data_IF_085921795214
#
_entry.id   IF_085921795214
#
_cell.length_a   1.000
_cell.length_b   1.000
_cell.length_c   1.000
_cell.angle_alpha   90.00
_cell.angle_beta   90.00
_cell.angle_gamma   90.00
#
_symmetry.space_group_name_H-M   'P 1'
#
loop_
_entity.id
_entity.type
_entity.pdbx_description
1 polymer ?
#
# COMPACT_ATOMS: atom_id res chain seq x y z
N UNK A 1 50.05 67.62 22.94
CA UNK A 1 49.79 66.15 22.38
C UNK A 1 48.12 66.14 21.95
N UNK A 2 47.34 65.06 21.71
CA UNK A 2 46.81 64.99 20.70
C UNK A 2 45.18 65.32 21.04
N UNK A 3 44.08 65.30 20.20
CA UNK A 3 43.36 65.32 20.25
C UNK A 3 42.25 64.08 20.34
N UNK A 4 41.24 64.14 20.79
CA UNK A 4 40.39 62.65 20.62
C UNK A 4 39.09 62.86 20.27
N UNK A 5 38.69 62.23 18.64
CA UNK A 5 37.60 62.42 18.05
C UNK A 5 36.36 61.62 18.74
N UNK A 6 35.51 62.01 18.96
CA UNK A 6 33.76 61.67 19.25
C UNK A 6 34.02 60.60 18.38
N UNK A 7 33.12 59.32 18.61
CA UNK A 7 33.11 57.89 17.46
C UNK A 7 31.65 58.12 18.04
N UNK A 8 31.06 57.61 16.77
CA UNK A 8 29.10 57.76 16.67
C UNK A 8 29.08 56.06 17.17
N UNK A 9 27.74 56.11 18.06
CA UNK A 9 26.89 55.10 18.27
C UNK A 9 26.60 54.39 18.01
N UNK A 10 26.96 52.74 17.21
CA UNK A 10 26.32 52.12 16.40
C UNK A 10 25.27 51.66 16.42
N UNK A 11 24.26 50.67 16.16
CA UNK A 11 23.09 49.97 16.58
C UNK A 11 23.45 49.04 16.65
N UNK A 12 23.08 48.01 17.59
CA UNK A 12 23.44 46.68 18.10
C UNK A 12 22.97 45.90 16.51
N UNK A 13 24.01 45.12 15.93
CA UNK A 13 23.44 43.68 14.95
C UNK A 13 22.01 43.33 15.59
N UNK A 14 21.15 42.83 14.49
CA UNK A 14 20.01 41.77 15.13
C UNK A 14 21.12 40.20 15.13
N UNK A 15 20.92 39.35 15.65
CA UNK A 15 21.48 38.31 15.69
C UNK A 15 21.31 37.46 14.68
N UNK A 16 21.64 36.38 14.50
CA UNK A 16 20.87 35.02 13.22
C UNK A 16 19.87 35.04 13.86
N UNK A 17 19.05 35.04 12.75
CA UNK A 17 17.61 34.10 12.89
C UNK A 17 17.62 32.44 13.26
N UNK A 18 17.48 32.09 14.52
CA UNK A 18 16.96 31.32 15.47
C UNK A 18 16.83 29.92 14.33
N UNK A 19 17.23 28.67 14.54
CA UNK A 19 17.27 27.54 14.22
C UNK A 19 15.58 27.25 13.72
N UNK A 20 14.97 27.29 12.39
CA UNK A 20 13.79 27.43 12.01
C UNK A 20 14.02 25.39 12.08
N UNK A 21 13.13 25.38 13.61
CA UNK A 21 13.48 23.86 13.80
C UNK A 21 12.73 22.48 12.67
N UNK A 22 13.49 21.88 12.28
CA UNK A 22 13.45 20.67 11.44
C UNK A 22 12.63 20.21 11.70
N UNK A 23 11.67 19.76 10.86
CA UNK A 23 10.08 18.98 10.79
C UNK A 23 10.64 18.23 11.18
N UNK A 24 10.09 17.64 12.50
CA UNK A 24 10.30 16.35 13.37
C UNK A 24 9.68 14.92 12.88
N UNK A 25 10.87 14.68 12.65
CA UNK A 25 10.34 13.40 11.60
C UNK A 25 9.58 12.28 12.60
N UNK A 26 8.46 11.76 11.72
CA UNK A 26 7.56 10.86 12.74
C UNK A 26 8.01 9.73 13.15
N UNK A 27 7.89 9.63 14.36
CA UNK A 27 8.27 8.37 15.56
C UNK A 27 8.62 6.69 14.72
N UNK A 28 7.84 6.73 14.30
CA UNK A 28 7.62 5.49 12.54
C UNK A 28 9.08 5.48 12.33
N UNK A 29 9.72 6.60 11.72
CA UNK A 29 10.59 6.75 11.12
C UNK A 29 12.05 6.38 12.00
N UNK A 30 11.87 6.35 13.18
CA UNK A 30 12.80 6.09 14.58
C UNK A 30 13.65 4.19 14.38
N UNK A 31 14.37 3.78 14.88
CA UNK A 31 14.62 2.32 15.27
C UNK A 31 14.48 2.57 16.07
N UNK A 32 14.60 0.86 16.78
CA UNK A 32 13.51 0.04 18.05
C UNK A 32 11.79 0.49 18.33
N UNK A 33 11.60 -0.04 18.99
CA UNK A 33 10.15 0.11 19.10
C UNK A 33 9.61 1.47 19.58
N UNK A 34 8.46 1.88 18.83
CA UNK A 34 8.43 3.21 18.78
C UNK A 34 6.32 2.95 19.38
N UNK A 35 5.95 3.56 20.19
CA UNK A 35 4.77 3.64 20.91
C UNK A 35 4.01 5.05 21.29
N UNK A 36 3.10 5.53 21.44
CA UNK A 36 2.68 6.88 22.30
C UNK A 36 1.45 6.21 23.24
N UNK A 37 1.51 5.64 24.37
CA UNK A 37 1.24 5.28 25.09
C UNK A 37 0.70 6.31 26.22
N UNK A 38 -0.88 6.31 26.43
CA UNK A 38 -1.81 7.19 27.54
C UNK A 38 -1.55 6.50 28.70
N UNK A 39 -1.53 6.98 29.93
CA UNK A 39 -1.21 6.34 31.20
C UNK A 39 -1.97 4.73 31.09
N UNK A 40 -3.45 4.41 30.69
CA UNK A 40 -4.46 3.01 30.54
C UNK A 40 -4.02 2.23 29.76
N UNK A 41 -2.59 2.59 28.79
CA UNK A 41 -1.76 1.18 27.72
C UNK A 41 -1.89 0.57 28.24
N UNK A 42 -1.79 -0.68 27.34
CA UNK A 42 -1.47 -2.40 27.72
C UNK A 42 0.54 -2.40 27.17
N UNK A 43 0.91 -2.88 27.76
CA UNK A 43 2.50 -2.42 27.42
C UNK A 43 2.73 -3.52 26.26
N UNK A 44 3.72 -3.10 24.85
CA UNK A 44 3.40 -3.52 24.09
C UNK A 44 4.19 -5.00 24.66
N UNK A 45 4.11 -6.28 23.41
CA UNK A 45 4.51 -7.15 24.01
C UNK A 45 6.23 -7.48 23.53
N UNK A 46 7.20 -8.26 24.14
CA UNK A 46 8.40 -8.08 23.99
C UNK A 46 8.23 -9.78 22.90
N UNK A 47 9.03 -9.43 21.81
CA UNK A 47 9.09 -10.32 20.61
C UNK A 47 10.03 -9.85 19.72
N UNK A 48 10.38 -11.11 18.85
CA UNK A 48 12.09 -10.99 18.49
C UNK A 48 11.89 -10.85 17.29
N UNK A 49 11.54 -10.53 16.57
CA UNK A 49 10.93 -9.84 14.99
C UNK A 49 12.15 -8.47 14.89
N UNK A 50 12.98 -9.13 13.88
CA UNK A 50 13.74 -8.01 13.48
C UNK A 50 13.50 -6.38 12.69
N UNK A 51 11.67 -6.74 12.86
CA UNK A 51 10.96 -5.48 12.37
C UNK A 51 9.47 -5.86 12.04
N UNK A 52 8.73 -5.02 12.80
CA UNK A 52 7.07 -5.22 13.03
C UNK A 52 6.66 -3.63 13.08
N UNK A 53 5.05 -3.81 12.17
CA UNK A 53 4.16 -3.06 12.42
C UNK A 53 2.91 -3.59 13.05
N UNK A 54 2.35 -2.41 13.76
CA UNK A 54 0.80 -2.51 14.27
C UNK A 54 0.02 -1.61 13.66
N UNK A 55 -1.26 -1.58 13.24
CA UNK A 55 -2.01 -0.59 12.21
C UNK A 55 -3.48 -0.92 12.08
N UNK A 56 -4.17 0.09 12.14
CA UNK A 56 -5.61 0.05 11.97
C UNK A 56 -6.05 0.07 10.72
N UNK A 57 -6.27 -0.93 9.75
CA UNK A 57 -6.74 -0.93 8.64
C UNK A 57 -7.48 0.22 7.41
N UNK A 58 -8.78 0.38 8.83
CA UNK A 58 -9.18 1.97 8.39
C UNK A 58 -8.87 3.15 8.33
N UNK A 59 -8.31 3.12 9.38
CA UNK A 59 -7.81 5.29 9.34
C UNK A 59 -6.54 4.94 8.56
N UNK A 60 -5.75 3.97 8.98
CA UNK A 60 -4.30 4.01 8.31
C UNK A 60 -3.25 4.16 9.84
N UNK A 61 -3.84 4.59 10.64
CA UNK A 61 -3.12 5.36 11.79
C UNK A 61 -2.45 3.46 12.44
N UNK A 62 -0.66 4.00 12.35
CA UNK A 62 0.30 3.13 12.97
C UNK A 62 0.50 2.78 14.60
N UNK A 63 -0.45 2.12 15.30
CA UNK A 63 -0.28 2.34 16.25
C UNK A 63 1.25 1.95 17.48
N UNK A 64 1.87 1.15 16.57
CA UNK A 64 3.15 0.93 17.49
C UNK A 64 3.93 0.25 16.26
N UNK A 65 5.37 -0.26 16.12
CA UNK A 65 6.14 -0.13 15.18
C UNK A 65 7.90 -0.63 15.91
N UNK A 66 8.26 -1.30 15.68
CA UNK A 66 9.64 -1.75 15.62
C UNK A 66 10.14 -1.60 14.83
N UNK A 67 11.38 -1.42 14.45
CA UNK A 67 12.41 -0.36 13.24
C UNK A 67 11.71 -0.74 11.59
N UNK A 68 10.20 0.11 11.37
CA UNK A 68 9.51 -0.15 10.86
C UNK A 68 9.82 0.15 9.20
N UNK A 69 10.72 0.92 9.00
CA UNK A 69 11.27 0.79 7.72
C UNK A 69 12.63 0.21 7.27
N UNK A 70 13.02 -1.02 7.85
CA UNK A 70 13.73 -1.66 8.06
C UNK A 70 13.96 -2.94 6.59
N UNK A 71 14.88 -1.78 5.74
CA UNK A 71 15.20 -3.01 4.16
C UNK A 71 15.56 -4.52 5.16
N UNK A 72 14.27 -5.57 4.40
CA UNK A 72 14.62 -7.22 4.73
C UNK A 72 14.28 -7.67 3.59
N UNK A 73 14.46 -8.93 3.05
CA UNK A 73 13.78 -9.60 1.74
C UNK A 73 12.39 -10.12 2.50
N UNK A 74 11.12 -10.25 1.85
CA UNK A 74 10.31 -10.05 1.94
C UNK A 74 9.28 -11.69 2.30
N UNK A 75 10.39 -12.52 1.62
CA UNK A 75 9.51 -13.38 0.85
C UNK A 75 8.73 -13.92 0.25
N UNK A 76 7.87 -14.62 0.58
CA UNK A 76 6.30 -14.27 -0.26
C UNK A 76 4.92 -13.42 0.12
N UNK A 77 5.62 -12.69 1.36
CA UNK A 77 4.76 -11.79 1.64
C UNK A 77 4.53 -10.58 0.33
N UNK A 78 5.33 -10.58 -0.59
CA UNK A 78 5.59 -9.74 -1.63
C UNK A 78 4.32 -10.30 -2.38
N UNK A 79 4.38 -11.41 -2.76
CA UNK A 79 3.33 -12.10 -3.36
C UNK A 79 2.03 -10.87 -3.15
N UNK A 80 1.97 -10.02 -2.07
CA UNK A 80 0.71 -8.96 -2.05
C UNK A 80 0.68 -8.23 -2.58
N UNK A 81 1.85 -7.44 -3.01
CA UNK A 81 2.46 -6.45 -4.05
C UNK A 81 1.77 -7.02 -5.40
N UNK A 82 2.43 -8.16 -5.51
CA UNK A 82 2.09 -8.99 -7.20
C UNK A 82 0.19 -8.76 -7.31
N UNK A 83 -0.43 -9.67 -6.08
CA UNK A 83 -1.93 -9.44 -6.31
C UNK A 83 -2.37 -8.09 -6.71
N UNK A 84 -2.00 -6.94 -5.99
CA UNK A 84 -2.80 -5.82 -6.29
C UNK A 84 -2.47 -5.38 -7.48
N UNK A 85 -1.22 -5.85 -7.63
CA UNK A 85 -0.63 -5.76 -9.65
C UNK A 85 -1.51 -6.45 -10.61
N UNK A 86 -1.81 -7.42 -10.26
CA UNK A 86 -2.15 -8.22 -11.23
C UNK A 86 -3.65 -8.70 -11.39
N UNK A 87 -4.19 -8.83 -10.07
CA UNK A 87 -5.64 -8.98 -9.94
C UNK A 87 -6.07 -7.97 -10.60
N UNK A 88 -6.51 -6.72 -10.86
CA UNK A 88 -7.11 -5.72 -11.51
C UNK A 88 -6.73 -6.13 -13.10
N UNK A 89 -6.05 -6.71 -13.77
CA UNK A 89 -5.62 -6.81 -15.15
C UNK A 89 -6.43 -8.53 -15.48
N UNK A 90 -6.49 -9.51 -14.51
CA UNK A 90 -6.64 -11.02 -15.12
C UNK A 90 -8.14 -11.10 -14.19
N UNK A 91 -9.28 -10.95 -14.56
CA UNK A 91 -10.45 -11.68 -14.52
C UNK A 91 -10.52 -13.14 -13.91
N UNK A 92 -10.98 -13.53 -13.06
CA UNK A 92 -10.77 -14.71 -12.45
C UNK A 92 -11.16 -15.92 -13.28
N UNK A 93 -12.03 -15.91 -14.15
CA UNK A 93 -13.21 -16.47 -15.06
C UNK A 93 -12.11 -16.94 -16.38
N UNK A 94 -11.40 -16.24 -16.11
CA UNK A 94 -10.43 -16.54 -17.75
C UNK A 94 -9.84 -17.97 -17.42
N UNK A 95 -9.34 -18.72 -18.54
CA UNK A 95 -8.55 -20.12 -19.14
C UNK A 95 -7.29 -20.18 -19.39
N UNK A 96 -6.52 -20.44 -19.07
CA UNK A 96 -5.25 -20.21 -19.71
C UNK A 96 -4.87 -21.96 -19.91
N UNK A 97 -4.20 -22.38 -21.09
CA UNK A 97 -3.48 -23.66 -21.17
C UNK A 97 -1.87 -23.43 -20.97
N UNK A 98 -1.31 -24.05 -19.83
CA UNK A 98 0.15 -23.51 -19.73
C UNK A 98 1.11 -23.80 -20.38
N UNK A 99 1.69 -23.38 -20.95
CA UNK A 99 2.95 -23.91 -21.97
C UNK A 99 4.38 -24.16 -21.05
N UNK A 100 5.44 -24.70 -21.98
CA UNK A 100 7.07 -24.88 -20.90
C UNK A 100 7.51 -23.54 -20.18
N UNK A 101 7.06 -22.39 -21.44
CA UNK A 101 7.84 -21.33 -20.70
C UNK A 101 7.13 -20.68 -19.83
N UNK A 102 5.76 -20.79 -19.18
CA UNK A 102 4.86 -20.21 -18.43
C UNK A 102 5.96 -21.32 -16.88
N UNK A 103 6.28 -22.19 -16.61
CA UNK A 103 6.88 -22.72 -15.62
C UNK A 103 8.88 -22.72 -15.80
N UNK A 104 8.89 -22.05 -16.85
CA UNK A 104 10.52 -21.98 -16.69
C UNK A 104 10.91 -20.54 -15.68
N UNK A 105 12.44 -20.72 -15.30
CA UNK A 105 12.92 -19.86 -14.18
C UNK A 105 12.77 -20.15 -13.13
N UNK A 106 11.55 -21.65 -12.77
CA UNK A 106 11.06 -21.50 -11.36
C UNK A 106 12.40 -21.87 -10.18
N UNK A 107 12.74 -20.84 -9.27
CA UNK A 107 14.21 -21.22 -8.41
C UNK A 107 13.81 -22.79 -7.70
N UNK A 108 15.00 -23.61 -7.81
CA UNK A 108 14.84 -24.86 -6.84
C UNK A 108 14.33 -24.03 -5.16
N UNK A 109 13.49 -25.38 -4.56
CA UNK A 109 13.17 -24.95 -3.38
C UNK A 109 11.62 -24.07 -3.03
N UNK A 110 11.24 -23.92 -4.31
CA UNK A 110 9.94 -22.68 -4.62
C UNK A 110 8.69 -23.50 -4.26
N UNK A 111 8.28 -22.74 -2.93
CA UNK A 111 7.19 -23.43 -2.70
C UNK A 111 6.34 -23.10 -4.23
N UNK A 112 5.30 -24.70 -4.74
CA UNK A 112 4.27 -24.79 -5.68
C UNK A 112 3.38 -25.29 -5.16
N UNK A 113 2.14 -24.95 -6.26
CA UNK A 113 0.71 -25.27 -6.07
C UNK A 113 0.52 -26.23 -6.48
N UNK A 114 1.40 -26.59 -7.51
CA UNK A 114 1.53 -27.81 -8.08
C UNK A 114 0.47 -27.68 -10.07
N UNK A 115 0.80 -26.72 -10.78
CA UNK A 115 0.92 -26.56 -12.13
C UNK A 115 1.28 -27.55 -12.96
N UNK A 116 0.64 -27.50 -13.97
CA UNK A 116 1.03 -28.94 -15.13
C UNK A 116 0.44 -27.98 -16.74
N UNK A 117 2.06 -28.22 -17.08
CA UNK A 117 2.68 -28.32 -19.01
C UNK A 117 1.43 -29.05 -19.24
N UNK A 118 0.88 -28.31 -20.52
CA UNK A 118 -0.43 -28.77 -21.31
C UNK A 118 -1.80 -28.70 -20.59
N UNK A 119 -1.83 -28.68 -19.32
CA UNK A 119 -3.27 -28.20 -18.97
C UNK A 119 -3.92 -27.23 -18.97
N UNK A 120 -5.15 -26.83 -19.27
CA UNK A 120 -6.14 -25.55 -18.96
C UNK A 120 -6.47 -25.50 -17.62
N UNK A 121 -6.42 -24.15 -16.38
CA UNK A 121 -6.10 -23.70 -15.22
C UNK A 121 -7.52 -22.65 -15.95
N UNK A 122 -8.08 -22.02 -14.86
CA UNK A 122 -8.78 -20.71 -14.73
C UNK A 122 -7.63 -20.00 -13.91
N UNK A 123 -8.06 -18.46 -14.08
CA UNK A 123 -6.94 -17.71 -12.87
C UNK A 123 -7.62 -17.63 -11.75
N UNK A 124 -8.80 -18.04 -11.58
CA UNK A 124 -9.31 -17.69 -9.89
C UNK A 124 -8.48 -19.30 -9.23
N UNK A 125 -8.08 -20.29 -10.15
CA UNK A 125 -7.61 -21.90 -9.47
C UNK A 125 -6.13 -21.41 -8.95
N UNK A 126 -5.46 -20.63 -10.15
CA UNK A 126 -4.11 -20.33 -9.91
C UNK A 126 -3.99 -19.09 -8.83
N UNK A 127 -5.34 -18.34 -8.19
CA UNK A 127 -5.53 -17.24 -7.75
C UNK A 127 -5.11 -18.17 -6.16
N UNK A 128 -5.84 -19.32 -6.14
CA UNK A 128 -6.11 -19.94 -4.65
C UNK A 128 -4.74 -20.66 -4.46
N UNK A 129 -3.99 -20.70 -5.78
CA UNK A 129 -2.54 -21.55 -5.76
C UNK A 129 -1.49 -20.91 -5.00
N UNK A 130 -1.78 -19.59 -5.48
CA UNK A 130 -0.68 -17.64 -5.08
C UNK A 130 -1.12 -17.94 -3.27
N UNK A 131 -2.19 -17.68 -3.01
CA UNK A 131 -2.86 -17.25 -1.56
C UNK A 131 -2.15 -18.61 -0.74
N UNK A 132 -3.19 -19.54 -0.89
CA UNK A 132 -3.14 -20.86 0.04
C UNK A 132 -1.73 -21.73 0.24
N UNK A 133 -1.62 -21.93 -1.26
CA UNK A 133 0.06 -22.96 -1.29
C UNK A 133 1.04 -22.31 -1.43
N UNK A 134 1.11 -20.94 -1.75
CA UNK A 134 2.52 -20.03 -1.94
C UNK A 134 3.08 -19.86 -3.20
N UNK A 135 2.24 -21.01 -4.37
CA UNK A 135 2.87 -21.47 -5.30
C UNK A 135 3.34 -20.03 -6.34
N UNK A 136 4.81 -20.70 -6.65
CA UNK A 136 5.50 -19.80 -7.81
C UNK A 136 5.18 -20.05 -8.87
N UNK A 137 4.90 -21.51 -9.33
CA UNK A 137 4.31 -21.93 -10.66
C UNK A 137 3.25 -20.94 -11.08
N UNK A 138 2.06 -21.11 -10.33
CA UNK A 138 1.32 -20.01 -9.95
C UNK A 138 1.54 -19.07 -9.99
N UNK A 139 2.40 -18.16 -9.56
CA UNK A 139 2.63 -16.56 -10.12
C UNK A 139 3.52 -16.66 -11.26
N UNK A 140 4.20 -17.34 -11.52
CA UNK A 140 4.80 -17.22 -13.22
C UNK A 140 3.49 -17.21 -14.63
N UNK A 141 2.71 -17.96 -14.35
CA UNK A 141 1.90 -18.53 -15.35
C UNK A 141 0.58 -17.21 -15.33
N UNK A 142 0.44 -16.51 -13.97
CA UNK A 142 -0.32 -14.94 -13.82
C UNK A 142 0.83 -13.84 -14.48
N UNK A 143 2.09 -14.18 -14.15
CA UNK A 143 2.69 -13.21 -15.09
C UNK A 143 2.67 -13.36 -16.56
N UNK A 144 3.27 -14.49 -16.86
CA UNK A 144 3.41 -14.35 -18.60
C UNK A 144 2.12 -13.53 -19.24
N UNK A 145 0.61 -14.07 -18.68
CA UNK A 145 -0.78 -13.66 -19.13
C UNK A 145 -0.82 -11.74 -18.77
N UNK A 146 0.27 -11.18 -18.66
CA UNK A 146 0.43 -9.88 -18.43
C UNK A 146 1.83 -9.12 -18.60
N UNK A 147 2.30 -10.21 -19.60
CA UNK A 147 3.46 -9.53 -20.43
C UNK A 147 4.75 -9.78 -19.78
N UNK A 148 4.77 -11.13 -18.98
CA UNK A 148 6.09 -11.61 -18.81
C UNK A 148 7.03 -11.46 -17.36
N UNK A 149 7.75 -12.24 -17.26
CA UNK A 149 8.52 -11.86 -15.43
C UNK A 149 8.73 -10.34 -15.38
N UNK A 150 9.97 -10.07 -16.14
CA UNK A 150 10.51 -9.10 -16.04
C UNK A 150 9.15 -7.70 -15.91
N UNK A 151 8.48 -7.47 -17.33
CA UNK A 151 7.60 -6.48 -17.10
C UNK A 151 6.43 -6.19 -15.90
N UNK A 152 6.56 -7.55 -15.39
CA UNK A 152 5.66 -7.89 -13.97
C UNK A 152 6.58 -7.31 -13.18
N UNK A 153 7.38 -7.57 -12.86
CA UNK A 153 8.23 -6.69 -11.88
C UNK A 153 8.37 -5.38 -12.04
N UNK A 154 8.76 -4.84 -13.24
CA UNK A 154 8.49 -3.32 -13.40
C UNK A 154 7.50 -2.86 -12.99
N UNK A 155 6.28 -3.38 -13.22
CA UNK A 155 4.92 -3.01 -12.67
C UNK A 155 4.69 -3.14 -11.53
N UNK A 156 5.16 -4.04 -10.80
CA UNK A 156 4.99 -4.24 -8.99
C UNK A 156 6.10 -3.15 -8.46
N UNK A 157 7.09 -2.86 -8.94
CA UNK A 157 8.11 -1.93 -8.50
C UNK A 157 6.93 -0.65 -8.68
N UNK A 158 6.63 -0.16 -9.96
CA UNK A 158 6.19 1.39 -9.80
C UNK A 158 4.13 1.11 -8.93
N UNK A 159 3.89 0.02 -8.64
CA UNK A 159 3.02 0.08 -8.32
C UNK A 159 3.25 0.39 -6.79
N UNK A 160 4.42 0.01 -6.02
CA UNK A 160 4.94 0.13 -4.69
C UNK A 160 5.36 1.90 -4.31
N UNK A 161 5.77 2.29 -5.64
CA UNK A 161 6.15 3.75 -5.20
C UNK A 161 5.19 4.66 -5.43
N UNK A 162 3.53 4.11 -6.24
CA UNK A 162 2.33 4.75 -6.57
C UNK A 162 1.85 4.03 -5.08
N UNK A 163 1.71 3.77 -4.27
CA UNK A 163 1.04 3.33 -2.82
C UNK A 163 2.30 4.34 -1.81
N UNK A 164 3.48 4.94 -2.04
CA UNK A 164 3.97 5.31 -1.66
C UNK A 164 5.37 3.99 -0.42
N UNK A 165 5.01 3.19 -0.78
CA UNK A 165 6.08 2.11 -0.48
C UNK A 165 7.27 2.37 -0.85
N UNK A 166 8.11 3.16 -0.12
CA UNK A 166 9.67 3.29 -0.35
C UNK A 166 10.80 2.60 -0.06
N UNK A 167 10.64 1.25 0.43
CA UNK A 167 11.86 0.17 0.57
C UNK A 167 11.44 -0.65 0.16
N UNK A 168 10.67 -0.74 -0.60
CA UNK A 168 9.98 -2.26 -1.47
C UNK A 168 11.27 -1.56 -2.75
N UNK A 169 12.26 -2.80 -3.09
CA UNK A 169 13.05 -2.96 -3.95
C UNK A 169 12.40 -4.43 -4.78
N UNK A 170 12.15 -3.99 -5.57
CA UNK A 170 11.42 -5.63 -6.40
C UNK A 170 12.57 -6.41 -7.25
N UNK A 171 12.89 -7.24 -7.39
CA UNK A 171 13.56 -8.15 -8.19
C UNK A 171 13.22 -9.18 -9.01
N UNK A 172 11.99 -9.73 -8.12
CA UNK A 172 10.74 -11.28 -9.07
C UNK A 172 9.56 -10.58 -8.28
N UNK A 173 8.56 -11.13 -8.97
CA UNK A 173 6.99 -11.33 -8.82
C UNK A 173 6.99 -12.33 -7.62
N UNK A 174 7.43 -13.25 -7.27
CA UNK A 174 7.05 -14.01 -6.34
C UNK A 174 7.60 -13.79 -4.76
N UNK A 175 8.59 -12.84 -4.34
CA UNK A 175 9.14 -12.49 -3.75
C UNK A 175 10.53 -13.71 -2.92
N UNK A 176 10.77 -14.69 -4.03
CA UNK A 176 12.13 -15.81 -3.82
C UNK A 176 13.27 -14.67 -3.46
N UNK A 177 14.07 -15.41 -3.25
CA UNK A 177 15.68 -14.68 -2.41
C UNK A 177 16.33 -14.20 -4.09
N UNK A 178 16.35 -13.02 -3.91
CA UNK A 178 17.13 -12.52 -5.37
C UNK A 178 18.15 -11.23 -4.40
N UNK A 179 18.89 -11.21 -4.98
CA UNK A 179 20.40 -9.86 -4.54
C UNK A 179 19.32 -8.35 -4.42
N UNK A 180 19.39 -7.75 -3.49
CA UNK A 180 18.83 -6.41 -3.12
C UNK A 180 17.30 -6.88 -3.44
N UNK A 181 16.75 -7.56 -3.34
CA UNK A 181 15.19 -7.65 -3.01
C UNK A 181 15.14 -7.45 -1.77
N UNK A 182 13.45 -6.25 -1.34
CA UNK A 182 14.02 -6.01 -0.12
C UNK A 182 12.72 -5.08 0.25
N UNK A 183 11.93 -5.47 1.22
CA UNK A 183 10.86 -4.98 1.71
C UNK A 183 10.99 -4.20 3.03
N UNK A 184 9.75 -3.52 3.13
CA UNK A 184 9.98 -3.37 5.32
C UNK A 184 8.58 -3.95 5.82
N UNK A 185 8.47 -3.69 6.98
CA UNK A 185 7.63 -4.42 7.49
C UNK A 185 6.32 -2.99 7.44
N UNK A 186 6.44 -1.59 7.17
CA UNK A 186 5.67 -0.59 6.58
C UNK A 186 5.19 -1.03 5.65
N UNK A 187 5.95 -1.07 4.60
CA UNK A 187 6.01 -1.19 3.02
C UNK A 187 4.73 -2.72 2.56
N UNK A 188 4.88 -3.67 3.87
CA UNK A 188 4.35 -5.05 3.33
C UNK A 188 2.25 -4.88 4.28
N UNK A 189 2.65 -3.70 5.52
CA UNK A 189 1.50 -3.31 5.87
C UNK A 189 0.54 -2.05 5.16
N UNK A 190 1.28 -1.59 4.31
CA UNK A 190 0.93 -0.73 3.13
C UNK A 190 -0.13 -1.90 2.23
N UNK A 191 0.75 -2.67 1.76
CA UNK A 191 0.13 -4.07 0.47
C UNK A 191 -0.93 -4.54 1.47
N UNK A 192 -0.67 -4.97 2.69
CA UNK A 192 -1.96 -5.99 3.82
C UNK A 192 -2.96 -5.06 3.55
N UNK A 193 -3.29 -3.37 3.70
CA UNK A 193 -4.14 -2.76 4.01
C UNK A 193 -4.48 -2.20 2.84
N UNK A 194 -3.96 -2.03 1.47
CA UNK A 194 -4.77 -1.78 0.39
C UNK A 194 -5.20 -3.04 -0.40
N UNK A 195 -4.72 -4.12 -0.76
CA UNK A 195 -5.58 -5.52 -0.36
C UNK A 195 -6.68 -5.79 0.34
N UNK A 196 -7.04 -5.68 1.89
CA UNK A 196 -8.10 -5.37 1.85
C UNK A 196 -8.99 -4.62 2.08
N UNK A 197 -8.72 -3.61 0.92
CA UNK A 197 -9.91 -2.61 0.51
C UNK A 197 -10.42 -3.40 -0.84
N UNK A 198 -9.97 -4.07 -1.54
CA UNK A 198 -10.45 -5.51 -2.60
C UNK A 198 -11.09 -5.95 -2.38
N UNK A 199 -12.28 -6.21 -2.76
CA UNK A 199 -13.49 -7.55 -2.96
C UNK A 199 -12.39 -8.85 -3.68
N UNK A 200 -11.81 -8.62 -4.60
CA UNK A 200 -10.92 -9.76 -5.51
C UNK A 200 -10.02 -10.05 -4.61
N UNK A 201 -8.55 -9.73 -3.75
CA UNK A 201 -8.39 -9.76 -2.91
C UNK A 201 -8.12 -10.34 -1.68
N UNK A 202 -9.28 -9.93 -0.94
CA UNK A 202 -9.80 -10.15 0.34
C UNK A 202 -10.49 -11.89 0.66
N UNK A 203 -11.48 -12.14 -0.51
CA UNK A 203 -11.78 -12.77 -0.80
C UNK A 203 -10.94 -14.63 -1.01
N UNK A 204 -9.45 -14.47 -1.87
CA UNK A 204 -8.39 -15.38 -2.30
C UNK A 204 -7.44 -15.08 -0.53
N UNK A 205 -7.26 -14.30 0.16
CA UNK A 205 -6.25 -13.97 1.56
C UNK A 205 -6.86 -14.71 2.49
N UNK A 206 -8.43 -14.32 2.74
CA UNK A 206 -9.02 -14.84 4.22
C UNK A 206 -9.68 -16.58 3.63
N UNK A 207 -9.00 -17.65 2.56
CA UNK A 207 -9.73 -18.24 2.24
C UNK A 207 -8.71 -19.51 2.79
N UNK A 208 -9.41 -20.53 3.74
CA UNK A 208 -8.73 -20.93 4.25
C UNK A 208 -8.20 -22.74 3.52
N UNK A 209 -9.32 -23.02 2.63
CA UNK A 209 -9.26 -24.33 1.62
C UNK A 209 -9.76 -24.22 0.20
N UNK A 210 -8.97 -25.20 -0.70
CA UNK A 210 -9.84 -24.92 -1.58
C UNK A 210 -9.30 -26.26 -2.36
N UNK A 211 -10.15 -27.06 -3.42
CA UNK A 211 -9.63 -27.65 -4.56
C UNK A 211 -8.91 -27.05 -5.93
N UNK A 212 -7.64 -27.73 -5.98
CA UNK A 212 -7.10 -27.45 -7.23
C UNK A 212 -7.06 -28.39 -8.14
N UNK A 213 -7.30 -27.78 -9.37
CA UNK A 213 -6.95 -28.53 -10.61
C UNK A 213 -5.52 -29.87 -10.51
N UNK A 214 -5.72 -30.80 -10.39
CA UNK A 214 -4.68 -31.96 -10.74
C UNK A 214 -4.51 -32.81 -12.18
N UNK A 215 -3.74 -33.17 -12.40
CA UNK A 215 -3.44 -34.49 -13.99
C UNK A 215 -4.68 -34.99 -14.01
N UNK A 216 -4.86 -35.31 -15.22
CA UNK A 216 -5.87 -35.91 -16.14
C UNK A 216 -7.57 -35.92 -15.62
N UNK A 217 -7.69 -34.69 -15.26
CA UNK A 217 -9.08 -33.90 -15.25
C UNK A 217 -9.12 -34.56 -13.40
N UNK A 218 -8.39 -34.75 -12.61
CA UNK A 218 -7.84 -35.07 -10.98
C UNK A 218 -8.35 -33.45 -10.27
N UNK A 219 -8.74 -33.34 -8.80
CA UNK A 219 -8.25 -32.54 -8.50
C UNK A 219 -8.05 -32.76 -6.70
N UNK A 220 -7.37 -31.94 -5.82
CA UNK A 220 -7.00 -32.19 -4.84
C UNK A 220 -6.86 -31.06 -3.85
N UNK A 221 -6.90 -31.51 -2.59
CA UNK A 221 -6.99 -30.12 -1.51
C UNK A 221 -5.90 -29.68 -1.76
N UNK A 222 -6.09 -28.09 -1.67
CA UNK A 222 -4.74 -27.34 -0.70
C UNK A 222 -5.36 -26.47 0.51
N UNK A 223 -4.44 -26.16 1.12
CA UNK A 223 -4.87 -25.32 2.38
C UNK A 223 -3.87 -24.09 2.67
N UNK A 224 -4.51 -23.22 3.19
CA UNK A 224 -3.63 -21.36 3.24
C UNK A 224 -3.04 -22.06 4.39
N UNK A 225 -1.23 -21.97 3.69
CA UNK A 225 -0.19 -21.51 4.82
C UNK A 225 -0.20 -20.81 5.98
N UNK A 226 -0.82 -19.66 5.90
CA UNK A 226 -1.20 -18.83 7.31
C UNK A 226 -1.54 -19.46 8.48
N UNK A 227 -1.02 -20.13 8.89
CA UNK A 227 -1.66 -21.08 10.89
C UNK A 227 -2.20 -20.37 11.49
N UNK A 228 -1.98 -18.85 11.63
CA UNK A 228 -3.37 -18.37 12.65
C UNK A 228 -5.11 -18.42 11.70
N UNK A 229 -4.77 -18.51 10.87
CA UNK A 229 -6.10 -18.89 9.65
C UNK A 229 -6.79 -20.36 10.21
N UNK A 230 -5.50 -21.48 9.98
CA UNK A 230 -5.90 -22.68 9.35
C UNK A 230 -5.81 -23.38 10.32
N UNK A 231 -5.66 -22.87 11.99
CA UNK A 231 -5.16 -23.64 12.78
C UNK A 231 -4.04 -25.52 12.70
N UNK A 232 -3.58 -25.14 11.51
CA UNK A 232 -2.16 -25.98 11.21
C UNK A 232 -1.08 -26.24 12.17
N UNK A 233 -0.66 -27.47 12.05
CA UNK A 233 0.86 -27.53 13.02
C UNK A 233 1.07 -26.94 14.51
N UNK A 234 -0.22 -27.40 14.95
CA UNK A 234 -0.35 -27.10 16.37
C UNK A 234 -0.65 -25.51 17.15
N UNK A 235 -0.39 -24.69 16.17
CA UNK A 235 -0.46 -23.08 16.45
C UNK A 235 -2.40 -22.83 16.17
N UNK A 236 -2.99 -22.10 17.16
CA UNK A 236 -4.04 -21.90 17.40
C UNK A 236 -4.68 -21.30 16.10
N UNK A 237 -6.01 -21.60 15.67
CA UNK A 237 -6.62 -20.45 14.78
C UNK A 237 -6.56 -18.53 15.28
N UNK A 238 -6.81 -17.55 14.97
CA UNK A 238 -7.08 -16.34 15.80
C UNK A 238 -8.06 -16.26 15.75
N UNK A 239 -8.95 -15.75 16.48
CA UNK A 239 -10.47 -15.25 16.52
C UNK A 239 -10.73 -13.93 15.79
N UNK A 240 -11.51 -13.57 14.57
CA UNK A 240 -11.83 -12.81 13.90
C UNK A 240 -10.43 -12.91 12.80
N UNK A 241 -9.48 -13.41 12.49
CA UNK A 241 -8.47 -13.12 11.52
C UNK A 241 -9.77 -13.33 10.36
N UNK A 242 -8.72 -12.39 9.47
CA UNK A 242 -9.08 -12.07 7.82
C UNK A 242 -7.89 -12.64 6.28
N UNK A 243 -6.91 -13.16 7.44
CA UNK A 243 -5.85 -13.78 6.70
C UNK A 243 -4.84 -13.03 5.93
N UNK A 244 -4.49 -12.21 4.51
CA UNK A 244 -3.40 -11.95 4.43
C UNK A 244 -2.51 -12.93 3.49
N UNK A 245 -1.14 -12.85 3.99
CA UNK A 245 -0.32 -13.38 3.83
C UNK A 245 0.87 -13.55 4.30
N UNK A 246 1.50 -14.78 4.66
CA UNK A 246 3.03 -15.58 5.21
C UNK A 246 3.98 -15.87 4.13
N UNK A 247 5.37 -15.67 4.70
CA UNK A 247 6.60 -16.03 3.63
C UNK A 247 7.13 -16.73 4.63
N UNK A 248 8.12 -17.61 3.45
CA UNK A 248 9.59 -18.14 4.55
C UNK A 248 10.69 -18.24 3.18
N UNK A 249 11.86 -17.63 3.40
CA UNK A 249 12.78 -17.96 2.31
C UNK A 249 14.12 -17.98 3.57
N UNK A 250 15.21 -18.52 2.52
CA UNK A 250 16.14 -18.81 3.70
C UNK A 250 17.00 -17.17 4.21
N UNK A 251 17.20 -16.51 3.21
CA UNK A 251 17.30 -14.84 3.77
C UNK A 251 16.84 -14.14 4.19
N UNK A 252 15.34 -14.22 4.41
CA UNK A 252 14.41 -13.53 4.94
C UNK A 252 13.49 -14.23 6.56
N UNK A 253 14.44 -15.76 6.55
CA UNK A 253 13.47 -16.15 7.55
C UNK A 253 11.79 -16.10 7.81
N UNK A 254 11.25 -15.95 8.77
CA UNK A 254 9.58 -16.31 8.33
C UNK A 254 9.18 -14.82 8.55
N UNK A 255 8.30 -14.48 7.45
CA UNK A 255 7.33 -13.22 7.18
C UNK A 255 5.98 -13.68 7.44
N UNK A 256 5.51 -12.56 8.11
CA UNK A 256 3.87 -12.61 8.29
C UNK A 256 3.51 -11.01 7.95
N UNK A 257 2.07 -10.89 7.15
CA UNK A 257 1.29 -10.01 7.10
C UNK A 257 0.08 -10.80 7.51
N UNK A 258 -0.55 -10.30 8.67
CA UNK A 258 -1.68 -11.05 9.40
C UNK A 258 -3.14 -9.65 9.17
N UNK A 259 -4.00 -9.48 9.70
CA UNK A 259 -5.25 -9.16 9.29
C UNK A 259 -5.93 -9.98 10.57
N UNK A 260 -6.64 -9.10 11.15
CA UNK A 260 -8.18 -9.78 12.44
C UNK A 260 -9.25 -8.40 12.51
N UNK A 261 -10.38 -8.90 12.46
CA UNK A 261 -11.41 -7.68 12.60
C UNK A 261 -12.06 -8.01 13.96
N UNK A 262 -12.42 -7.27 14.98
CA UNK A 262 -13.24 -7.32 15.87
C UNK A 262 -14.31 -6.06 16.35
N UNK A 263 -14.96 -6.11 16.27
CA UNK A 263 -16.47 -5.06 16.80
C UNK A 263 -16.17 -4.31 16.08
N UNK A 264 -16.06 -4.25 14.27
CA UNK A 264 -16.36 -3.56 13.60
C UNK A 264 -14.63 -2.69 13.03
N UNK A 265 -13.51 -2.94 14.02
CA UNK A 265 -12.21 -2.52 13.86
C UNK A 265 -11.49 -3.45 13.20
N UNK A 266 -10.81 -3.22 12.55
CA UNK A 266 -9.87 -4.19 11.73
C UNK A 266 -8.20 -3.67 11.88
N UNK A 267 -7.80 -4.81 12.36
CA UNK A 267 -6.31 -4.50 12.24
C UNK A 267 -5.18 -5.25 11.09
N UNK A 268 -4.52 -4.38 10.54
CA UNK A 268 -2.82 -5.53 10.25
C UNK A 268 -1.47 -5.48 11.17
N UNK A 269 -1.09 -6.55 11.03
CA UNK A 269 0.09 -6.52 11.89
C UNK A 269 0.75 -7.47 10.97
N UNK A 270 2.31 -6.79 10.52
CA UNK A 270 3.01 -7.58 9.76
C UNK A 270 4.64 -7.33 10.96
N UNK A 271 5.12 -8.76 10.68
CA UNK A 271 5.87 -9.79 11.41
C UNK A 271 6.97 -9.56 10.87
N UNK A 272 8.86 -9.67 10.99
CA UNK A 272 9.64 -10.19 9.93
C UNK A 272 10.57 -10.36 10.57
N UNK A 273 10.95 -11.48 10.37
CA UNK A 273 12.61 -12.29 10.51
C UNK A 273 12.50 -12.55 12.19
N UNK A 274 11.62 -13.33 13.03
CA UNK A 274 11.59 -13.89 14.54
C UNK A 274 12.57 -14.55 14.63
N UNK A 275 13.66 -13.47 16.15
CA UNK A 275 15.36 -14.67 16.57
C UNK A 275 15.05 -15.40 17.07
N UNK A 276 14.20 -15.31 17.42
CA UNK A 276 13.93 -16.69 18.79
C UNK A 276 12.45 -17.78 18.61
N UNK A 277 11.97 -18.33 19.27
CA UNK A 277 10.99 -19.36 19.17
C UNK A 277 11.08 -20.58 17.89
N UNK A 278 11.95 -20.30 16.50
CA UNK A 278 11.83 -20.79 15.31
C UNK A 278 10.48 -20.89 14.66
N UNK A 279 10.16 -21.59 13.95
CA UNK A 279 9.48 -21.67 12.42
C UNK A 279 7.97 -21.29 13.33
N UNK A 280 7.59 -21.31 14.29
CA UNK A 280 6.11 -20.50 14.28
C UNK A 280 5.98 -19.27 15.49
N UNK A 281 7.17 -18.89 15.63
CA UNK A 281 7.30 -17.28 16.16
C UNK A 281 6.56 -16.46 15.72
N UNK A 282 6.76 -16.26 14.09
CA UNK A 282 5.97 -15.60 13.01
C UNK A 282 4.45 -15.38 13.73
N UNK A 283 3.88 -16.25 13.72
CA UNK A 283 2.46 -16.64 14.18
C UNK A 283 2.13 -16.21 15.80
N UNK A 284 3.12 -16.36 16.41
CA UNK A 284 2.55 -16.35 18.09
C UNK A 284 3.08 -14.69 18.31
N UNK A 285 4.06 -14.24 17.70
CA UNK A 285 4.34 -12.53 17.55
C UNK A 285 3.55 -11.85 17.50
N UNK A 286 3.27 -12.22 15.88
CA UNK A 286 1.49 -11.73 15.12
C UNK A 286 0.19 -11.97 16.15
N UNK A 287 -0.30 -12.98 17.07
CA UNK A 287 -1.27 -12.72 17.71
C UNK A 287 -0.48 -11.93 18.93
N UNK A 288 0.87 -12.11 19.55
CA UNK A 288 0.54 -11.15 20.44
C UNK A 288 0.46 -9.38 20.21
N UNK A 289 0.95 -8.92 18.73
CA UNK A 289 1.03 -7.27 18.63
C UNK A 289 -0.58 -7.40 18.03
N UNK A 290 -1.33 -8.61 17.21
CA UNK A 290 -2.89 -8.03 17.45
C UNK A 290 -3.73 -8.06 18.25
N UNK A 291 -3.21 -9.03 19.02
CA UNK A 291 -4.25 -9.22 20.45
C UNK A 291 -4.08 -7.84 21.39
N UNK A 292 -2.85 -7.05 21.67
CA UNK A 292 -2.44 -5.75 21.95
C UNK A 292 -2.98 -4.48 21.57
N UNK A 293 -2.55 -4.72 20.16
CA UNK A 293 -3.33 -3.87 19.13
C UNK A 293 -4.85 -3.60 19.30
N UNK A 294 -5.70 -4.38 20.28
CA UNK A 294 -7.05 -4.52 20.27
C UNK A 294 -7.40 -3.96 21.80
N UNK A 295 -6.58 -4.61 22.50
CA UNK A 295 -6.09 -3.88 23.69
C UNK A 295 -6.07 -2.44 23.96
N UNK A 296 -5.03 -1.94 23.15
CA UNK A 296 -4.63 -0.76 23.02
C UNK A 296 -5.70 0.39 22.02
N UNK A 297 -6.62 -0.20 21.92
CA UNK A 297 -7.67 0.81 21.41
C UNK A 297 -8.36 1.83 22.06
N UNK A 298 -8.08 3.40 21.40
CA UNK A 298 -7.96 4.20 22.23
C UNK A 298 -7.24 4.70 23.03
N UNK A 299 -6.02 3.90 23.79
CA UNK A 299 -5.21 4.16 24.80
C UNK A 299 -3.69 4.50 24.28
N UNK A 300 -3.71 4.85 22.40
CA UNK A 300 -2.46 5.28 22.26
C UNK A 300 -2.55 6.29 21.00
N UNK A 301 -1.24 7.39 20.56
CA UNK A 301 -1.78 8.06 20.00
C UNK A 301 -1.01 7.38 18.69
N UNK A 302 -1.32 7.56 17.36
CA UNK A 302 -0.94 6.91 16.22
C UNK A 302 0.58 7.35 15.88
N UNK A 303 1.82 6.30 16.29
CA UNK A 303 3.38 6.75 15.42
C UNK A 303 3.23 6.78 14.47
N UNK A 304 2.37 6.81 13.40
CA UNK A 304 3.05 7.46 12.13
C UNK A 304 1.28 6.45 11.51
N UNK A 305 1.19 7.06 10.00
CA UNK A 305 0.13 6.33 9.44
C UNK A 305 1.06 5.55 7.99
N UNK A 306 0.22 4.84 7.45
CA UNK A 306 0.11 3.92 6.18
C UNK A 306 -0.26 4.88 5.26
N UNK A 307 -0.88 5.80 5.00
CA UNK A 307 -1.43 6.32 4.15
C UNK A 307 0.04 7.58 2.98
N UNK A 308 0.22 7.91 2.03
CA UNK A 308 1.46 8.20 1.73
C UNK A 308 1.28 9.85 1.57
N UNK A 309 2.09 10.30 1.95
CA UNK A 309 2.55 11.64 2.79
C UNK A 309 1.90 13.08 2.02
N UNK A 310 2.03 12.54 0.79
CA UNK A 310 1.66 13.74 -0.53
C UNK A 310 -0.04 13.34 -0.48
N UNK A 311 -0.96 12.40 0.20
CA UNK A 311 -2.13 12.50 0.18
C UNK A 311 -2.89 13.05 1.54
N UNK A 312 -2.10 13.48 2.40
CA UNK A 312 -2.87 14.27 3.61
C UNK A 312 -3.29 15.58 2.94
N UNK A 313 -4.52 16.17 3.26
CA UNK A 313 -5.35 17.23 3.35
C UNK A 313 -4.77 18.75 3.33
N UNK A 314 -3.53 19.27 2.74
CA UNK A 314 -2.80 20.68 3.33
C UNK A 314 -3.68 21.24 3.74
N UNK A 315 -3.68 22.17 4.67
CA UNK A 315 -5.06 22.88 5.45
C UNK A 315 -4.27 24.15 4.75
N UNK A 316 -6.10 24.53 4.31
CA UNK A 316 -5.46 25.91 2.92
C UNK A 316 -5.62 26.67 3.84
N UNK A 317 -5.12 28.13 3.43
CA UNK A 317 -4.71 29.18 4.46
C UNK A 317 -6.46 29.19 5.06
N UNK A 318 -6.19 29.21 6.00
CA UNK A 318 -7.99 29.90 6.71
C UNK A 318 -8.40 30.91 6.72
N UNK A 319 -9.08 31.10 6.07
CA UNK A 319 -9.94 32.10 5.79
C UNK A 319 -10.25 33.42 6.72
N UNK A 320 -9.14 34.03 6.67
CA UNK A 320 -9.58 34.92 7.91
C UNK A 320 -10.47 35.88 7.63
N UNK A 321 -11.81 36.42 8.03
CA UNK A 321 -13.18 36.85 8.14
C UNK A 321 -12.83 38.54 7.65
N UNK A 322 -12.75 38.70 6.60
CA UNK A 322 -12.54 40.49 6.10
C UNK A 322 -13.41 41.26 7.00
N UNK A 323 -12.84 41.87 7.54
CA UNK A 323 -13.54 43.17 8.61
C UNK A 323 -14.50 43.60 7.78
N UNK A 324 -15.60 43.85 7.80
CA UNK A 324 -16.73 44.39 7.14
C UNK A 324 -16.54 45.89 7.81
N UNK A 325 -15.89 47.13 7.62
CA UNK A 325 -16.09 48.56 7.41
C UNK A 325 -17.57 49.09 6.56
N UNK A 326 -17.90 49.26 7.87
CA UNK A 326 -18.91 49.98 8.05
C UNK A 326 -18.96 51.64 7.11
N UNK A 327 -19.90 52.09 5.60
CA UNK A 327 -19.71 52.71 4.81
C UNK A 327 -20.55 53.76 5.64
N UNK A 328 -20.43 55.02 5.30
CA UNK A 328 -20.66 56.07 6.74
C UNK A 328 -21.92 56.66 5.26
N UNK A 329 -23.13 57.19 6.04
CA UNK A 329 -24.48 57.32 5.84
C UNK A 329 -24.48 58.63 4.89
N UNK A 330 -25.26 58.52 3.60
CA UNK A 330 -24.72 59.91 2.57
C UNK A 330 -25.36 60.90 3.47
N UNK A 331 -25.34 61.89 2.81
CA UNK A 331 -25.95 63.26 3.04
C UNK A 331 -27.06 63.56 1.70
N UNK A 332 -28.07 64.67 1.67
CA UNK A 332 -29.51 64.06 1.20
C UNK A 332 -29.37 65.07 -0.12
N UNK A 333 -30.52 64.64 -1.08
CA UNK A 333 -30.44 64.85 -2.51
C UNK A 333 -31.10 66.63 -2.91
N UNK A 334 -31.24 67.28 -4.05
CA UNK A 334 -32.43 66.48 -5.04
C UNK A 334 -32.07 67.22 -6.44
N UNK A 335 -32.57 66.24 -7.40
CA UNK A 335 -32.62 66.86 -8.69
C UNK A 335 -33.57 65.65 -9.88
N UNK A 336 -34.53 66.17 -9.84
CA UNK A 336 -35.47 65.46 -11.39
C UNK A 336 -35.86 64.29 -11.71
N UNK A 337 -37.04 63.91 -12.53
CA UNK A 337 -38.10 62.58 -12.49
C UNK A 337 -37.61 62.01 -13.29
N UNK A 338 -39.03 60.68 -13.26
CA UNK A 338 -39.15 59.64 -13.71
C UNK A 338 -39.39 60.17 -15.54
N UNK A 339 -38.98 59.43 -16.33
CA UNK A 339 -39.70 58.63 -17.84
C UNK A 339 -39.02 58.44 -18.63
N UNK A 340 -39.20 56.78 -19.36
CA UNK A 340 -38.75 56.27 -20.32
C UNK A 340 -38.31 55.13 -20.48
N UNK A 341 -38.97 54.51 -20.75
CA UNK A 341 -38.09 52.81 -21.29
C UNK A 341 -38.23 52.95 -22.76
N UNK A 342 -37.27 52.10 -23.66
CA UNK A 342 -37.71 50.87 -24.88
C UNK A 342 -36.09 50.98 -25.84
N UNK A 343 -35.88 49.54 -26.10
CA UNK A 343 -35.24 48.80 -26.76
C UNK A 343 -33.75 49.16 -27.20
N UNK A 344 -32.93 48.07 -27.83
CA UNK A 344 -32.24 48.04 -29.11
C UNK A 344 -30.66 48.02 -28.33
N UNK A 345 -29.63 46.86 -29.09
CA UNK A 345 -29.74 46.51 -30.24
C UNK A 345 -28.77 45.18 -30.49
N UNK A 346 -28.81 44.44 -30.96
CA UNK A 346 -27.95 43.24 -31.32
C UNK A 346 -27.17 43.21 -32.36
N UNK A 347 -25.60 42.40 -32.52
CA UNK A 347 -24.91 42.12 -33.16
C UNK A 347 -23.84 41.26 -32.87
N UNK A 348 -23.93 39.72 -33.41
CA UNK A 348 -23.45 38.88 -34.40
C UNK A 348 -21.92 39.71 -35.13
N UNK A 349 -20.84 38.56 -34.85
CA UNK A 349 -19.56 38.22 -35.04
C UNK A 349 -19.05 37.03 -35.32
N UNK A 350 -18.97 36.18 -35.73
CA UNK A 350 -18.41 35.02 -36.35
C UNK A 350 -18.11 34.88 -37.71
N UNK A 351 -16.74 34.39 -37.95
CA UNK A 351 -16.58 34.60 -39.61
C UNK A 351 -15.63 33.27 -39.63
N UNK A 352 -15.43 32.57 -40.70
CA UNK A 352 -15.40 31.35 -41.09
C UNK A 352 -14.29 31.49 -42.03
N UNK A 353 -13.10 30.92 -42.13
CA UNK A 353 -12.48 30.38 -43.37
C UNK A 353 -11.95 28.62 -43.32
N UNK A 354 -12.59 28.18 -44.21
CA UNK A 354 -12.23 26.82 -45.09
C UNK A 354 -12.16 26.34 -46.41
N UNK A 355 -11.04 25.45 -46.55
CA UNK A 355 -10.87 25.14 -48.08
C UNK A 355 -9.71 24.01 -47.92
N UNK A 356 -9.65 22.59 -48.42
CA UNK A 356 -10.89 22.12 -49.59
C UNK A 356 -10.15 20.41 -49.05
N UNK A 357 -10.98 19.43 -49.20
CA UNK A 357 -11.46 18.78 -50.01
C UNK A 357 -11.12 18.60 -51.50
N UNK A 358 -11.04 17.13 -52.02
CA UNK A 358 -11.92 15.99 -51.43
C UNK A 358 -11.16 14.45 -52.52
N UNK A 359 -11.60 13.38 -51.82
CA UNK A 359 -12.71 12.67 -52.48
C UNK A 359 -11.88 11.64 -53.62
N UNK A 360 -11.50 10.37 -54.18
CA UNK A 360 -12.35 8.80 -53.70
C UNK A 360 -11.54 7.78 -54.96
N UNK A 361 -11.77 6.52 -54.30
CA UNK A 361 -12.48 5.42 -53.80
C UNK A 361 -11.91 3.76 -54.19
N UNK A 362 -12.03 2.73 -53.74
CA UNK A 362 -11.80 1.26 -54.08
C UNK A 362 -10.87 0.67 -54.32
N UNK A 363 -10.68 -0.58 -53.78
CA UNK A 363 -10.20 -2.02 -53.87
C UNK A 363 -10.03 -2.20 -55.88
N UNK A 364 -9.26 -3.59 -55.97
CA UNK A 364 -9.30 -4.80 -55.27
C UNK A 364 -7.66 -5.41 -55.79
N UNK A 365 -7.12 -6.58 -54.93
CA UNK A 365 -6.88 -7.72 -54.95
C UNK A 365 -5.46 -7.77 -55.90
N UNK A 366 -4.04 -8.14 -55.43
CA UNK A 366 -4.07 -9.82 -55.85
C UNK A 366 -2.74 -9.59 -56.91
N UNK A 367 -1.65 -9.95 -56.69
CA UNK A 367 -0.52 -10.82 -57.44
C UNK A 367 0.48 -11.66 -56.40
#
# INVERSE_FOLDING_TARGET
MPATAAARAGRPDPGPPGDAAAPRSSPLYRSGTQVRPHPAAPRVPEVSALSWVVADAGTGDVLAANDAHRELPPASTLKTLFALTVLPALPGGIRHEVGPEDLSGIGPGSSLVGVVEGQTYRVSDLWNGVFLNSGNDAVHVLASLTGGWSATAARMQAEARALGARDTHVRSPDGYDAPGQVSSAYDLAVFGREGLRRPDFARYCAKVDAMFPGRDGSSYGIMNTNRLLTGADGVQPYPGLIGVKNGYTSNAGNTLIAAARRDGRTLVVTVMNPQEGGGHAVYEEARALLDWGFEAAGEVDPVGSLDPEDHRPRQGPQAVPAAVSAAKPAEDVPGWPETGAILGVAGLGAGVMALALRIKLVRDDGS
#
